data_IF_944150726764
#
_entry.id   IF_944150726764
#
_cell.length_a   1.000
_cell.length_b   1.000
_cell.length_c   1.000
_cell.angle_alpha   90.00
_cell.angle_beta   90.00
_cell.angle_gamma   90.00
#
_symmetry.space_group_name_H-M   'P 1'
#
loop_
_entity.id
_entity.type
_entity.pdbx_description
1 polymer ?
#
# COMPACT_ATOMS: atom_id res chain seq x y z
N UNK A 1 -7.62 -4.43 -8.28
CA UNK A 1 -7.79 -4.23 -7.00
C UNK A 1 -7.08 -3.31 -6.24
N UNK A 2 -7.90 -2.11 -5.90
CA UNK A 2 -7.60 -1.10 -5.30
C UNK A 2 -5.87 -0.83 -4.26
N UNK A 3 -4.60 -0.45 -4.52
CA UNK A 3 -4.16 -1.10 -2.86
C UNK A 3 -3.69 0.16 -2.52
N UNK A 4 -5.21 0.26 -1.23
CA UNK A 4 -5.09 1.17 0.07
C UNK A 4 -5.20 0.26 1.07
N UNK A 5 -5.01 0.97 2.17
CA UNK A 5 -5.21 0.57 3.26
C UNK A 5 -6.40 0.13 3.51
N UNK A 6 -6.95 -1.24 3.76
CA UNK A 6 -8.08 -1.96 3.99
C UNK A 6 -8.36 -1.78 5.57
N UNK A 7 -9.61 -1.08 6.38
CA UNK A 7 -9.95 -1.65 7.62
C UNK A 7 -11.29 -2.07 7.84
N UNK A 8 -11.44 -2.45 9.08
CA UNK A 8 -13.17 -3.26 9.25
C UNK A 8 -13.77 -2.40 10.53
N UNK A 9 -14.71 -1.69 10.72
CA UNK A 9 -15.31 -1.54 11.46
C UNK A 9 -16.46 -2.01 11.53
N UNK A 10 -16.90 -2.87 13.13
CA UNK A 10 -18.49 -3.38 13.19
C UNK A 10 -19.04 -2.45 14.20
N UNK A 11 -20.64 -2.85 13.65
CA UNK A 11 -21.75 -2.15 14.18
C UNK A 11 -22.72 -2.84 14.61
N UNK A 12 -23.03 -3.01 15.74
CA UNK A 12 -24.48 -3.59 16.36
C UNK A 12 -25.34 -2.18 16.67
N UNK A 13 -26.27 -2.17 16.37
CA UNK A 13 -27.39 -1.73 16.60
C UNK A 13 -28.63 -1.59 17.20
N UNK A 14 -28.81 -1.62 18.33
CA UNK A 14 -30.32 -2.09 19.32
C UNK A 14 -31.42 -1.92 18.00
N UNK A 15 -32.57 -2.91 18.37
CA UNK A 15 -33.92 -2.40 17.92
C UNK A 15 -34.47 -0.89 18.41
N UNK A 16 -35.32 -0.47 17.15
CA UNK A 16 -36.08 0.68 17.73
C UNK A 16 -35.03 2.46 18.09
N UNK A 17 -33.65 2.18 17.04
CA UNK A 17 -32.64 3.37 17.74
C UNK A 17 -31.56 2.85 16.10
N UNK A 18 -30.81 4.75 16.37
CA UNK A 18 -30.19 5.41 15.80
C UNK A 18 -28.96 5.27 16.22
N UNK A 19 -27.61 5.25 15.40
CA UNK A 19 -26.12 5.43 16.32
C UNK A 19 -25.60 6.26 16.16
N UNK A 20 -26.11 6.91 15.05
CA UNK A 20 -25.08 8.14 14.69
C UNK A 20 -26.14 9.05 13.65
N UNK A 21 -25.41 10.70 13.86
CA UNK A 21 -26.15 11.31 13.16
C UNK A 21 -25.81 11.26 11.15
N UNK A 22 -26.70 12.16 10.92
CA UNK A 22 -25.84 12.16 9.28
C UNK A 22 -24.73 12.56 9.28
N UNK A 23 -23.70 11.79 8.51
CA UNK A 23 -22.33 12.75 8.31
C UNK A 23 -21.82 12.17 6.84
N UNK A 24 -20.68 12.29 6.57
CA UNK A 24 -19.70 11.79 5.25
C UNK A 24 -18.50 11.40 5.98
N UNK A 25 -18.10 10.42 5.32
CA UNK A 25 -16.40 9.89 6.08
C UNK A 25 -15.76 10.07 4.51
N UNK A 26 -14.20 9.99 5.05
CA UNK A 26 -13.00 10.44 4.23
C UNK A 26 -12.51 9.20 2.96
N UNK A 27 -13.55 7.84 3.30
CA UNK A 27 -13.02 6.97 2.94
C UNK A 27 -14.72 5.94 1.75
N UNK A 28 -13.73 5.27 0.97
CA UNK A 28 -14.64 4.50 0.31
C UNK A 28 -14.76 3.25 1.42
N UNK A 29 -16.67 3.18 1.54
CA UNK A 29 -17.22 2.38 2.76
C UNK A 29 -17.84 1.25 1.52
N UNK A 30 -17.80 -0.23 2.16
CA UNK A 30 -18.70 -1.41 1.52
C UNK A 30 -18.59 -2.18 3.26
N UNK A 31 -20.26 -2.19 3.34
CA UNK A 31 -21.66 -2.26 4.39
C UNK A 31 -21.69 -3.95 3.78
N UNK A 32 -20.99 -4.44 4.64
CA UNK A 32 -21.71 -5.76 4.61
C UNK A 32 -22.88 -6.37 5.44
N UNK A 33 -23.94 -6.23 5.81
CA UNK A 33 -24.77 -6.46 6.44
C UNK A 33 -25.26 -8.03 7.20
N UNK A 34 -24.35 -8.26 7.93
CA UNK A 34 -24.69 -9.99 8.22
C UNK A 34 -25.68 -10.59 9.28
N UNK A 35 -26.61 -9.68 9.79
CA UNK A 35 -27.41 -9.90 10.55
C UNK A 35 -28.69 -8.69 11.14
N UNK A 36 -30.18 -9.37 10.59
CA UNK A 36 -31.64 -8.65 10.93
C UNK A 36 -31.68 -7.03 9.87
N UNK A 37 -31.91 -6.18 10.10
CA UNK A 37 -32.20 -5.26 9.02
C UNK A 37 -31.92 -3.91 9.75
N UNK A 38 -31.53 -3.18 8.65
CA UNK A 38 -31.09 -1.76 8.53
C UNK A 38 -31.97 -0.74 7.78
N UNK A 39 -32.92 0.26 8.11
CA UNK A 39 -33.04 1.04 6.99
C UNK A 39 -31.79 2.57 6.68
N UNK A 40 -31.51 2.15 5.52
CA UNK A 40 -30.32 3.42 5.63
C UNK A 40 -30.84 4.43 4.56
N UNK A 41 -30.28 5.39 4.56
CA UNK A 41 -30.58 6.74 3.71
C UNK A 41 -29.30 7.85 3.21
N UNK A 42 -28.55 7.61 1.68
CA UNK A 42 -27.44 7.79 1.62
C UNK A 42 -27.93 9.04 0.99
N UNK A 43 -27.22 9.99 0.34
CA UNK A 43 -27.15 11.24 -0.26
C UNK A 43 -26.07 11.70 -1.01
N UNK A 44 -26.01 11.54 -2.22
CA UNK A 44 -24.95 12.39 -3.49
C UNK A 44 -24.78 13.80 -2.42
N UNK A 45 -23.03 14.41 -2.80
CA UNK A 45 -22.81 15.61 -2.77
C UNK A 45 -23.82 16.46 -3.46
N UNK A 46 -24.01 17.77 -2.90
CA UNK A 46 -24.88 19.30 -3.44
C UNK A 46 -24.24 19.77 -4.45
N UNK A 47 -22.76 19.83 -4.57
CA UNK A 47 -21.38 20.71 -5.36
C UNK A 47 -20.69 19.29 -5.75
N UNK A 48 -19.73 20.29 -6.81
CA UNK A 48 -18.78 19.44 -7.49
C UNK A 48 -17.69 20.06 -6.22
N UNK A 49 -17.67 21.05 -5.19
CA UNK A 49 -17.02 21.30 -4.47
C UNK A 49 -16.79 20.28 -2.73
N UNK A 50 -18.22 19.68 -2.77
CA UNK A 50 -17.96 18.43 -1.89
C UNK A 50 -17.84 17.39 -2.03
N UNK A 51 -17.28 17.07 -3.45
CA UNK A 51 -17.27 16.03 -4.04
C UNK A 51 -15.94 15.21 -3.20
N UNK A 52 -15.79 14.30 -3.16
CA UNK A 52 -14.50 13.39 -3.04
C UNK A 52 -13.99 13.98 -1.36
N UNK A 53 -14.65 14.23 -0.34
CA UNK A 53 -13.70 14.90 0.20
C UNK A 53 -12.36 14.32 0.92
N UNK A 54 -11.29 15.33 1.21
CA UNK A 54 -10.11 14.83 2.18
C UNK A 54 -9.88 14.31 3.47
N UNK A 55 -11.38 14.98 4.06
CA UNK A 55 -11.80 14.71 5.46
C UNK A 55 -13.24 14.41 5.93
N UNK A 56 -13.32 13.50 6.92
CA UNK A 56 -14.73 13.17 7.60
C UNK A 56 -15.42 14.57 7.96
N UNK A 57 -16.67 14.39 7.84
CA UNK A 57 -17.32 15.38 8.17
C UNK A 57 -17.90 15.73 9.65
N UNK A 58 -18.25 16.86 10.35
CA UNK A 58 -19.42 16.74 11.78
C UNK A 58 -20.28 16.00 11.07
N UNK A 59 -21.09 16.21 12.08
CA UNK A 59 -22.77 15.76 12.46
C UNK A 59 -23.58 16.16 12.12
N UNK A 60 -24.64 16.18 11.20
CA UNK A 60 -25.27 17.14 10.53
C UNK A 60 -25.97 17.03 10.99
N UNK A 61 -27.46 17.87 11.22
CA UNK A 61 -28.40 18.17 11.93
C UNK A 61 -29.85 18.38 11.04
N UNK A 62 -30.75 17.86 11.68
CA UNK A 62 -32.56 18.20 10.80
C UNK A 62 -32.33 19.22 9.63
N UNK A 63 -32.22 20.50 10.18
CA UNK A 63 -32.33 21.49 9.42
C UNK A 63 -30.81 21.59 8.17
N UNK A 64 -29.94 20.77 8.43
CA UNK A 64 -28.92 20.76 7.39
C UNK A 64 -29.23 19.46 6.23
N UNK A 65 -30.09 18.61 6.74
CA UNK A 65 -30.80 17.64 6.11
C UNK A 65 -32.03 17.84 5.36
N UNK A 66 -32.57 19.14 5.72
CA UNK A 66 -34.28 19.39 5.12
C UNK A 66 -34.66 19.16 3.58
N UNK A 67 -33.55 20.10 2.81
CA UNK A 67 -34.10 20.16 1.51
C UNK A 67 -33.43 18.95 1.05
N UNK A 68 -32.32 17.79 1.36
CA UNK A 68 -31.88 16.99 0.34
C UNK A 68 -32.58 15.62 0.40
N UNK A 69 -32.21 15.30 -0.95
CA UNK A 69 -32.91 14.14 -1.11
C UNK A 69 -32.10 12.94 -1.45
N UNK A 70 -32.36 11.87 -0.71
CA UNK A 70 -31.72 10.73 -0.79
C UNK A 70 -31.66 10.11 -1.89
N UNK A 71 -29.94 9.86 -2.64
CA UNK A 71 -29.74 9.49 -3.92
C UNK A 71 -30.34 7.33 -3.39
N UNK A 72 -30.18 7.08 -2.30
CA UNK A 72 -30.81 5.42 -1.79
C UNK A 72 -31.60 5.55 -0.65
N UNK A 73 -32.60 5.23 -0.55
CA UNK A 73 -33.10 4.82 0.50
C UNK A 73 -33.62 3.57 0.66
N UNK A 74 -33.28 2.95 1.82
CA UNK A 74 -34.55 1.63 1.80
C UNK A 74 -33.61 0.55 2.85
N UNK A 75 -34.46 -0.77 3.00
CA UNK A 75 -33.89 -1.31 3.96
C UNK A 75 -33.07 -2.45 3.04
N UNK A 76 -31.87 -2.56 4.21
CA UNK A 76 -30.34 -3.36 4.15
C UNK A 76 -30.38 -4.94 4.96
N UNK A 77 -30.78 -5.76 4.31
CA UNK A 77 -31.08 -7.61 4.85
C UNK A 77 -29.97 -8.01 4.80
N UNK A 78 -29.71 -8.84 6.15
CA UNK A 78 -29.11 -9.76 6.20
C UNK A 78 -28.11 -10.38 4.97
N UNK A 79 -27.10 -10.38 4.34
CA UNK A 79 -26.49 -10.78 2.96
C UNK A 79 -25.80 -9.66 1.98
N UNK A 80 -27.19 -8.74 2.31
CA UNK A 80 -26.62 -7.34 1.25
C UNK A 80 -25.47 -6.36 1.24
N UNK A 81 -24.88 -6.10 0.55
CA UNK A 81 -23.57 -5.33 0.05
C UNK A 81 -24.31 -3.82 -0.29
N UNK A 82 -23.84 -2.64 0.45
CA UNK A 82 -24.18 -0.97 0.08
C UNK A 82 -22.75 -0.91 0.01
N UNK A 83 -22.72 -0.06 -1.30
CA UNK A 83 -21.29 0.51 -1.24
C UNK A 83 -21.40 1.82 -1.23
N UNK A 84 -20.92 2.77 -0.66
CA UNK A 84 -21.28 4.52 -0.29
C UNK A 84 -19.66 4.90 -0.66
N UNK A 85 -19.49 5.93 -1.65
CA UNK A 85 -18.69 6.53 -2.06
C UNK A 85 -18.08 7.64 -0.76
N UNK A 86 -16.64 7.96 -0.70
CA UNK A 86 -16.41 9.03 0.60
C UNK A 86 -17.18 10.65 -0.36
N UNK A 87 -17.52 11.21 0.89
CA UNK A 87 -18.55 12.16 0.72
C UNK A 87 -19.66 12.18 0.63
N UNK A 88 -20.13 10.93 0.59
CA UNK A 88 -22.12 10.91 0.39
C UNK A 88 -22.09 10.60 1.94
N UNK A 89 -22.88 11.56 2.16
CA UNK A 89 -23.81 11.58 3.51
C UNK A 89 -24.69 10.54 3.86
N UNK A 90 -24.74 9.78 4.89
CA UNK A 90 -25.89 8.50 5.06
C UNK A 90 -25.66 8.45 6.44
N UNK A 91 -27.36 8.21 6.68
CA UNK A 91 -27.61 7.57 8.26
C UNK A 91 -28.45 6.58 7.81
N UNK A 92 -28.41 5.63 9.49
CA UNK A 92 -28.92 4.71 9.28
C UNK A 92 -29.75 3.95 10.84
N UNK A 93 -30.86 4.10 10.93
CA UNK A 93 -32.22 3.44 11.84
C UNK A 93 -32.39 2.29 11.66
N UNK A 94 -32.16 1.25 13.05
CA UNK A 94 -33.50 -0.02 12.69
C UNK A 94 -34.85 -0.04 13.04
N UNK A 95 -35.26 -0.79 12.78
CA UNK A 95 -37.12 -0.95 13.32
C UNK A 95 -36.93 -0.78 14.68
N UNK A 96 -38.46 -0.98 15.11
CA UNK A 96 -38.58 -1.09 16.38
C UNK A 96 -38.59 -2.26 17.18
N UNK A 97 -38.12 -3.67 16.17
CA UNK A 97 -38.17 -5.09 16.86
C UNK A 97 -37.19 -5.94 16.91
N UNK A 98 -36.16 -5.47 15.76
CA UNK A 98 -34.99 -6.17 15.50
C UNK A 98 -34.06 -5.34 15.36
N UNK A 99 -32.42 -6.32 15.89
CA UNK A 99 -31.46 -4.82 15.98
C UNK A 99 -30.74 -5.35 14.41
N UNK A 100 -29.80 -4.69 14.22
CA UNK A 100 -28.99 -4.64 13.08
C UNK A 100 -27.20 -5.12 13.81
N UNK A 101 -26.72 -5.83 12.92
CA UNK A 101 -25.04 -6.08 12.86
C UNK A 101 -24.69 -5.91 10.87
N UNK A 102 -23.54 -5.12 11.25
CA UNK A 102 -23.40 -4.74 9.98
C UNK A 102 -21.24 -4.79 9.84
N UNK A 103 -20.67 -5.09 8.95
CA UNK A 103 -19.35 -4.61 9.12
C UNK A 103 -19.07 -3.91 7.71
N UNK A 104 -18.44 -2.57 8.01
CA UNK A 104 -18.40 -1.55 7.04
C UNK A 104 -16.24 -1.88 6.49
N UNK A 105 -16.56 -2.36 5.64
CA UNK A 105 -14.91 -2.41 4.73
C UNK A 105 -14.68 -0.86 4.62
N UNK A 106 -13.52 -0.08 4.48
CA UNK A 106 -12.84 0.98 4.12
C UNK A 106 -12.08 1.05 3.33
N UNK A 107 -11.85 1.91 2.69
CA UNK A 107 -10.78 1.63 1.86
C UNK A 107 -10.47 3.23 1.34
N UNK A 108 -8.91 3.38 0.66
CA UNK A 108 -9.13 5.04 -0.27
C UNK A 108 -8.82 5.94 0.82
N UNK A 109 -8.51 6.02 1.95
CA UNK A 109 -7.95 6.91 2.91
C UNK A 109 -7.27 7.68 2.38
N UNK A 110 -6.52 8.89 2.35
CA UNK A 110 -5.45 9.54 2.19
C UNK A 110 -4.50 8.75 0.76
N UNK A 111 -5.44 8.63 -0.13
CA UNK A 111 -5.21 7.54 -1.55
C UNK A 111 -5.40 8.46 -3.07
N UNK A 112 -4.97 9.68 -2.94
CA UNK A 112 -5.80 10.69 -4.04
C UNK A 112 -4.31 11.33 -4.54
N UNK A 113 -4.54 12.08 -5.82
CA UNK A 113 -3.51 12.90 -6.19
C UNK A 113 -2.97 13.90 -5.51
N UNK A 114 -3.36 13.97 -4.92
CA UNK A 114 -3.15 15.75 -3.23
C UNK A 114 -2.28 14.52 -2.14
N UNK A 115 -2.71 13.53 -2.11
CA UNK A 115 -1.79 12.80 -1.16
C UNK A 115 0.08 12.40 -2.04
N UNK A 116 -0.62 12.20 -3.18
CA UNK A 116 0.54 11.60 -4.09
C UNK A 116 1.55 12.83 -4.71
N UNK A 117 1.03 14.12 -4.70
CA UNK A 117 1.65 15.39 -4.68
C UNK A 117 2.10 15.90 -3.63
N UNK A 118 1.36 15.59 -2.18
CA UNK A 118 2.49 16.45 -0.59
C UNK A 118 3.49 15.14 -1.09
N UNK A 119 3.73 14.39 -1.32
CA UNK A 119 5.23 13.28 -1.26
C UNK A 119 6.05 13.79 -2.39
N UNK A 120 5.55 14.24 -3.61
CA UNK A 120 6.30 14.15 -4.47
C UNK A 120 6.96 16.08 -4.71
N UNK A 121 5.84 16.82 -4.31
CA UNK A 121 6.22 18.21 -4.37
C UNK A 121 8.07 18.82 -3.59
N UNK A 122 7.43 18.32 -2.35
CA UNK A 122 8.65 18.41 -1.52
C UNK A 122 10.00 18.05 -1.78
N UNK A 123 10.06 16.56 -2.43
CA UNK A 123 11.36 15.67 -3.26
C UNK A 123 12.00 16.83 -4.38
N UNK A 124 10.94 16.93 -5.62
CA UNK A 124 10.97 18.75 -6.33
C UNK A 124 11.94 19.48 -5.97
N UNK A 125 11.20 20.11 -5.19
CA UNK A 125 11.91 21.17 -4.60
C UNK A 125 13.16 21.13 -3.78
N UNK A 126 13.76 19.80 -3.12
CA UNK A 126 15.12 20.04 -2.85
C UNK A 126 15.77 19.02 -3.12
N UNK A 127 15.30 18.34 -4.49
CA UNK A 127 16.45 18.22 -5.68
C UNK A 127 16.80 19.50 -6.58
N UNK A 128 15.56 20.47 -6.87
CA UNK A 128 16.02 21.83 -7.37
C UNK A 128 17.11 22.66 -6.81
N UNK A 129 16.57 22.64 -4.85
CA UNK A 129 17.85 23.10 -4.22
C UNK A 129 18.85 22.73 -4.45
N UNK A 130 19.52 21.62 -4.62
CA UNK A 130 20.72 20.81 -4.49
C UNK A 130 21.23 21.23 -6.45
N UNK A 131 20.36 20.91 -6.79
CA UNK A 131 20.63 21.55 -8.04
C UNK A 131 21.13 22.67 -8.91
N UNK A 132 20.51 24.08 -8.32
CA UNK A 132 20.09 25.19 -9.07
C UNK A 132 20.48 25.63 -7.35
N UNK A 133 21.74 27.16 -7.67
CA UNK A 133 22.01 27.80 -6.95
C UNK A 133 21.00 28.87 -6.82
N UNK A 134 20.12 29.16 -8.17
CA UNK A 134 18.82 30.17 -8.39
C UNK A 134 18.64 30.28 -7.39
N UNK A 135 17.86 28.62 -6.38
CA UNK A 135 17.00 28.40 -5.91
C UNK A 135 17.37 28.53 -4.43
N UNK A 136 18.69 28.73 -3.96
CA UNK A 136 18.97 29.20 -2.68
C UNK A 136 19.24 30.54 -2.09
N UNK A 137 18.85 31.20 -3.12
CA UNK A 137 18.87 32.87 -3.51
C UNK A 137 17.76 33.34 -2.04
N UNK A 138 18.32 34.33 -1.32
CA UNK A 138 17.26 35.18 -0.34
C UNK A 138 16.81 35.42 -0.88
N UNK A 139 15.40 35.51 -0.63
CA UNK A 139 14.05 35.85 -0.20
C UNK A 139 14.18 37.63 -0.71
N UNK A 140 13.65 38.71 -1.67
CA UNK A 140 13.39 40.43 -1.40
C UNK A 140 13.38 40.62 -0.29
N UNK A 141 13.77 41.83 0.27
CA UNK A 141 13.78 42.38 1.20
C UNK A 141 12.65 43.25 1.50
N UNK A 142 12.17 43.23 2.47
CA UNK A 142 11.30 43.73 3.08
C UNK A 142 9.79 42.73 2.27
N UNK A 143 9.56 41.19 2.36
CA UNK A 143 9.26 40.52 1.98
C UNK A 143 7.92 39.94 2.87
N UNK A 144 8.10 40.45 3.84
CA UNK A 144 6.66 40.67 5.03
C UNK A 144 6.02 41.54 4.66
N UNK A 145 6.35 42.94 4.06
CA UNK A 145 5.38 44.16 3.69
C UNK A 145 4.74 43.30 3.02
N UNK A 146 5.20 42.83 1.40
CA UNK A 146 4.76 42.53 0.43
C UNK A 146 3.15 41.11 0.47
N UNK A 147 2.35 42.61 -0.10
CA UNK A 147 1.29 41.23 -0.06
C UNK A 147 0.77 40.39 1.15
N UNK A 148 0.00 38.76 0.93
CA UNK A 148 -0.60 38.17 1.94
C UNK A 148 -1.80 38.50 2.04
N UNK A 149 -2.49 36.89 2.51
CA UNK A 149 -3.53 37.14 2.65
C UNK A 149 -4.81 38.34 3.19
N UNK A 150 -3.59 39.04 4.52
CA UNK A 150 -4.19 40.25 4.44
C UNK A 150 -4.29 41.63 3.85
N UNK A 151 -4.85 41.68 3.36
CA UNK A 151 -4.33 43.23 2.36
C UNK A 151 -3.55 43.60 2.59
N UNK A 152 -2.83 44.12 2.65
CA UNK A 152 -1.63 44.91 3.64
C UNK A 152 -1.10 46.02 1.96
N UNK A 153 -1.01 47.40 1.66
CA UNK A 153 -0.68 48.08 0.69
C UNK A 153 1.20 48.46 0.71
N UNK A 154 1.71 47.18 -0.24
CA UNK A 154 2.94 47.49 -0.54
C UNK A 154 3.43 48.20 -1.09
N UNK A 155 4.25 49.27 -0.16
CA UNK A 155 4.84 50.91 -1.13
C UNK A 155 5.80 51.07 -2.34
N UNK A 156 5.55 49.64 -2.95
CA UNK A 156 6.38 48.94 -3.87
C UNK A 156 6.30 47.83 -4.79
N UNK A 157 4.94 48.14 -5.06
CA UNK A 157 4.21 47.64 -5.92
C UNK A 157 4.43 46.92 -7.54
N UNK A 158 4.82 47.93 -7.86
CA UNK A 158 5.80 47.25 -10.00
C UNK A 158 6.55 46.63 -9.16
N UNK A 159 7.43 47.01 -8.77
CA UNK A 159 9.09 46.28 -7.88
C UNK A 159 8.51 44.22 -7.83
N UNK A 160 7.35 44.12 -7.14
CA UNK A 160 6.94 43.16 -6.96
C UNK A 160 6.28 42.14 -7.70
N UNK A 161 5.37 42.78 -8.57
CA UNK A 161 5.02 41.76 -9.57
C UNK A 161 6.38 41.67 -10.56
N UNK A 162 6.89 42.78 -11.24
CA UNK A 162 7.75 42.26 -12.40
C UNK A 162 9.08 41.83 -11.96
N UNK A 163 9.69 41.60 -10.64
CA UNK A 163 10.96 41.42 -10.23
C UNK A 163 10.55 39.85 -8.76
N UNK A 164 9.32 39.76 -8.39
CA UNK A 164 9.49 38.58 -7.94
C UNK A 164 8.23 37.73 -8.08
N UNK A 165 7.48 37.63 -9.32
CA UNK A 165 6.50 37.01 -9.55
C UNK A 165 7.04 36.56 -10.75
N UNK A 166 7.56 37.33 -11.79
CA UNK A 166 8.47 36.69 -12.78
C UNK A 166 9.35 35.69 -12.31
N UNK A 167 10.10 35.90 -11.75
CA UNK A 167 11.15 35.47 -10.76
C UNK A 167 10.39 33.46 -10.27
N UNK A 168 9.56 34.03 -9.76
CA UNK A 168 8.67 33.03 -8.99
C UNK A 168 7.97 31.69 -10.09
N UNK A 169 7.39 32.30 -11.50
CA UNK A 169 7.29 32.01 -12.47
C UNK A 169 8.24 31.02 -13.05
N UNK A 170 9.67 31.74 -12.87
CA UNK A 170 10.28 30.69 -13.97
C UNK A 170 10.90 29.37 -12.86
N UNK A 171 10.78 29.92 -11.85
CA UNK A 171 11.03 28.61 -10.73
C UNK A 171 10.14 27.58 -11.19
N UNK A 172 8.32 27.86 -11.03
CA UNK A 172 7.31 26.98 -11.17
C UNK A 172 7.38 26.53 -12.63
N UNK A 173 7.95 26.94 -13.68
CA UNK A 173 8.09 26.24 -14.82
C UNK A 173 9.31 25.60 -14.67
N UNK A 174 10.48 25.15 -14.25
CA UNK A 174 11.26 24.36 -13.75
C UNK A 174 11.15 22.85 -12.93
N UNK A 175 10.29 23.45 -12.04
CA UNK A 175 9.75 22.71 -10.99
C UNK A 175 8.49 21.64 -11.92
N UNK A 176 7.85 22.28 -12.46
CA UNK A 176 6.93 21.76 -13.57
C UNK A 176 7.90 20.75 -14.34
N UNK A 177 8.78 20.86 -15.13
CA UNK A 177 9.95 19.92 -15.82
C UNK A 177 10.51 18.95 -15.09
N UNK A 178 10.79 19.34 -13.49
CA UNK A 178 11.32 18.60 -12.73
C UNK A 178 10.54 17.32 -12.15
N UNK A 179 9.52 17.85 -11.85
CA UNK A 179 8.14 16.90 -11.49
C UNK A 179 8.28 15.45 -11.71
N UNK A 180 9.27 15.03 -13.41
CA UNK A 180 9.02 14.02 -13.90
C UNK A 180 9.90 13.66 -13.60
N UNK A 181 10.99 13.87 -13.35
CA UNK A 181 12.31 13.37 -12.47
C UNK A 181 12.26 12.58 -11.31
N UNK A 182 11.43 12.82 -10.63
CA UNK A 182 10.94 12.96 -9.25
C UNK A 182 9.53 11.47 -9.06
N UNK A 183 8.96 11.82 -9.97
CA UNK A 183 7.31 10.61 -10.07
C UNK A 183 7.94 9.50 -9.82
N UNK A 184 8.89 8.55 -9.66
CA UNK A 184 8.96 7.37 -9.09
C UNK A 184 8.81 7.30 -8.23
N UNK A 185 10.39 8.06 -7.12
CA UNK A 185 10.25 7.99 -5.80
C UNK A 185 8.90 8.93 -5.12
N UNK A 186 8.03 9.67 -5.70
CA UNK A 186 6.79 9.73 -5.27
C UNK A 186 5.83 8.18 -5.16
N UNK A 187 6.08 7.81 -5.83
CA UNK A 187 5.41 6.11 -5.88
C UNK A 187 5.83 5.67 -4.80
N UNK A 188 7.61 5.67 -4.92
CA UNK A 188 7.85 4.67 -4.03
C UNK A 188 7.40 5.30 -2.18
N UNK A 189 7.26 6.23 -2.19
CA UNK A 189 6.98 6.97 -1.00
C UNK A 189 5.63 6.49 -0.76
N UNK A 190 4.76 6.71 -1.31
CA UNK A 190 3.15 5.86 -1.39
C UNK A 190 3.18 4.44 -1.00
N UNK A 191 4.19 3.94 -1.81
CA UNK A 191 4.56 2.35 -1.59
C UNK A 191 4.60 2.39 -0.33
N UNK A 192 5.82 2.70 0.53
CA UNK A 192 6.21 2.38 1.53
C UNK A 192 4.96 2.72 2.93
N UNK A 193 4.49 3.96 2.85
CA UNK A 193 3.06 4.30 3.33
C UNK A 193 2.01 3.11 3.37
N UNK A 194 2.20 2.30 2.15
CA UNK A 194 1.12 1.59 2.05
C UNK A 194 1.53 0.07 2.73
N UNK A 195 3.06 -0.19 2.89
CA UNK A 195 3.88 -1.31 3.17
C UNK A 195 3.71 -1.16 4.70
N UNK A 196 3.88 0.26 5.57
CA UNK A 196 3.97 0.44 7.25
C UNK A 196 2.29 0.33 7.48
N UNK A 197 1.85 0.71 6.98
CA UNK A 197 0.09 0.75 7.31
C UNK A 197 -0.71 -1.12 7.11
N UNK A 198 -0.09 -1.22 5.48
CA UNK A 198 -0.90 -3.12 5.65
C UNK A 198 -1.02 -3.84 6.68
N UNK A 199 -2.14 -4.54 6.74
CA UNK A 199 -2.05 -6.25 7.80
C UNK A 199 -0.59 -7.12 6.56
N UNK A 200 0.01 -7.90 7.78
CA UNK A 200 0.50 -8.74 7.18
C UNK A 200 -0.18 -10.35 6.22
N UNK A 201 0.50 -10.55 5.44
CA UNK A 201 -1.05 -11.46 4.58
C UNK A 201 -0.73 -12.73 5.33
N UNK A 202 -1.85 -13.22 5.51
CA UNK A 202 -2.35 -14.65 5.44
C UNK A 202 -2.23 -15.50 4.36
N UNK A 203 -1.27 -16.48 4.79
CA UNK A 203 -0.48 -17.71 4.36
C UNK A 203 -1.52 -19.16 4.42
N UNK A 204 -1.79 -20.10 3.43
CA UNK A 204 -3.24 -20.66 3.47
C UNK A 204 -2.21 -21.45 4.20
N UNK A 205 -2.88 -22.50 4.63
CA UNK A 205 -2.44 -24.12 5.61
C UNK A 205 -3.12 -24.97 4.89
N UNK A 206 -2.55 -26.10 3.96
CA UNK A 206 -3.20 -27.20 3.38
C UNK A 206 -3.74 -28.64 4.46
N UNK A 207 -5.12 -28.13 4.18
CA UNK A 207 -5.70 -29.22 5.58
C UNK A 207 -6.11 -30.26 5.04
N UNK A 208 -5.60 -30.78 3.65
CA UNK A 208 -5.34 -32.46 3.35
C UNK A 208 -3.83 -32.59 2.48
N UNK A 209 -3.48 -33.87 2.72
CA UNK A 209 -2.00 -34.10 2.06
C UNK A 209 -1.78 -34.25 0.69
N UNK A 210 -3.17 -34.42 0.29
CA UNK A 210 -2.94 -34.15 -1.66
C UNK A 210 -2.73 -32.81 -1.76
N UNK A 211 -2.86 -31.47 -0.61
CA UNK A 211 -2.79 -30.14 -1.38
C UNK A 211 -1.51 -29.68 -1.15
N UNK A 212 -0.49 -30.57 -0.34
CA UNK A 212 0.26 -30.23 0.23
C UNK A 212 1.64 -29.34 -0.68
N UNK A 213 1.24 -29.52 -1.81
CA UNK A 213 2.16 -28.43 -3.10
C UNK A 213 1.38 -26.91 -3.12
N UNK A 214 0.16 -26.50 -2.86
CA UNK A 214 -0.42 -25.63 -2.27
C UNK A 214 -0.10 -25.32 -0.59
N UNK A 215 0.29 -25.81 0.27
CA UNK A 215 0.89 -24.88 1.62
C UNK A 215 1.64 -24.16 1.64
N UNK A 216 0.89 -22.76 1.73
CA UNK A 216 2.09 -21.77 1.90
C UNK A 216 3.33 -21.78 2.90
N UNK A 217 2.17 -22.17 3.65
CA UNK A 217 3.02 -21.73 5.08
C UNK A 217 4.28 -22.74 5.36
N UNK A 218 3.76 -24.10 4.68
CA UNK A 218 5.11 -25.12 4.67
C UNK A 218 6.00 -24.73 3.49
N UNK A 219 6.18 -24.03 2.46
CA UNK A 219 6.67 -23.70 1.69
C UNK A 219 7.64 -22.66 2.08
N UNK A 220 7.42 -21.74 3.27
CA UNK A 220 7.98 -20.55 3.60
C UNK A 220 8.78 -20.48 5.14
N UNK A 221 9.42 -19.71 5.36
CA UNK A 221 10.22 -19.62 6.88
C UNK A 221 9.07 -20.01 7.87
N UNK A 222 7.70 -19.26 7.93
CA UNK A 222 7.23 -19.63 8.73
C UNK A 222 6.86 -20.77 9.02
N UNK A 223 6.65 -21.76 8.22
CA UNK A 223 6.13 -23.68 8.45
C UNK A 223 7.28 -24.02 8.81
N UNK A 224 8.20 -23.57 8.01
CA UNK A 224 10.02 -24.44 8.43
C UNK A 224 10.05 -24.67 9.45
N UNK A 225 10.10 -25.39 10.20
CA UNK A 225 10.97 -25.44 11.57
C UNK A 225 12.28 -25.78 11.48
N UNK A 226 12.83 -24.65 10.56
CA UNK A 226 14.27 -24.71 10.64
C UNK A 226 14.67 -24.14 12.13
N UNK A 227 15.24 -24.98 13.27
CA UNK A 227 15.34 -24.54 14.32
C UNK A 227 16.99 -23.78 13.79
N UNK A 228 17.05 -22.49 13.89
CA UNK A 228 18.21 -22.04 13.51
C UNK A 228 19.94 -22.53 14.32
N UNK A 229 19.30 -23.02 15.58
CA UNK A 229 20.00 -23.33 16.61
C UNK A 229 20.52 -25.31 16.09
N UNK A 230 20.04 -25.61 15.40
CA UNK A 230 20.16 -27.25 14.91
C UNK A 230 19.91 -27.65 13.68
N UNK A 231 19.20 -26.69 12.77
CA UNK A 231 18.70 -27.36 11.27
C UNK A 231 19.90 -27.06 10.51
N UNK A 232 20.13 -28.32 9.61
CA UNK A 232 21.13 -27.81 8.48
C UNK A 232 20.07 -26.24 7.80
N UNK A 233 20.90 -25.49 7.67
CA UNK A 233 20.35 -24.46 6.36
C UNK A 233 19.77 -24.85 5.31
N UNK A 234 18.73 -24.32 4.53
CA UNK A 234 18.05 -24.78 3.41
C UNK A 234 19.49 -24.65 2.14
N UNK A 235 19.47 -25.72 1.66
CA UNK A 235 20.30 -25.47 0.63
C UNK A 235 19.43 -24.77 -0.85
N UNK A 236 20.01 -23.78 -1.81
CA UNK A 236 19.50 -23.41 -3.00
C UNK A 236 20.19 -24.11 -3.80
N UNK A 237 19.77 -24.91 -4.24
CA UNK A 237 20.28 -25.92 -5.78
C UNK A 237 19.87 -24.98 -7.08
N UNK A 238 20.70 -25.21 -8.25
CA UNK A 238 20.29 -24.21 -9.04
C UNK A 238 18.61 -24.69 -10.10
N UNK A 239 18.34 -26.00 -9.42
CA UNK A 239 16.65 -26.51 -9.78
C UNK A 239 15.93 -26.02 -9.16
N UNK A 240 16.19 -25.35 -7.62
CA UNK A 240 15.18 -25.20 -6.64
C UNK A 240 14.09 -23.79 -7.14
N UNK A 241 12.91 -23.97 -7.48
CA UNK A 241 12.05 -23.27 -7.77
C UNK A 241 11.39 -22.10 -6.59
N UNK A 242 11.89 -20.99 -7.05
CA UNK A 242 11.16 -19.91 -5.88
C UNK A 242 10.21 -18.90 -6.19
N UNK A 243 9.68 -18.08 -5.91
CA UNK A 243 8.40 -17.32 -5.78
C UNK A 243 7.94 -16.26 -4.55
N UNK A 244 7.58 -14.82 -4.89
CA UNK A 244 7.57 -14.39 -3.75
C UNK A 244 6.02 -14.73 -3.29
N UNK A 245 5.65 -14.62 -2.00
CA UNK A 245 4.79 -15.22 -1.20
C UNK A 245 3.50 -14.34 -1.50
N UNK A 246 3.71 -13.19 -1.89
CA UNK A 246 2.59 -11.92 -2.62
C UNK A 246 3.72 -11.41 -3.47
N UNK A 247 2.43 -10.59 -4.71
CA UNK A 247 2.90 -9.41 -5.64
C UNK A 247 3.10 -8.45 -4.82
N UNK A 248 2.62 -7.83 -3.58
CA UNK A 248 2.36 -6.36 -2.64
C UNK A 248 2.38 -7.10 -1.49
N UNK A 249 3.95 -8.12 -1.17
CA UNK A 249 4.29 -8.15 0.23
C UNK A 249 5.29 -7.36 0.53
N UNK A 250 6.11 -7.00 -0.49
CA UNK A 250 7.86 -6.14 -0.53
C UNK A 250 7.73 -4.82 -1.38
N UNK A 251 8.50 -4.21 -1.34
CA UNK A 251 9.00 -3.14 -2.16
C UNK A 251 10.51 -2.72 -1.92
N UNK A 252 10.88 -2.75 -3.41
CA UNK A 252 12.37 -1.96 -3.58
C UNK A 252 12.21 -0.40 -3.06
N UNK A 253 13.16 0.19 -2.40
CA UNK A 253 13.44 1.77 -2.80
C UNK A 253 14.42 1.84 -2.47
N UNK A 254 15.17 3.63 -3.30
CA UNK A 254 16.23 3.55 -3.79
C UNK A 254 16.75 4.81 -2.64
N UNK A 255 17.18 5.13 -1.57
CA UNK A 255 17.91 6.21 -1.19
C UNK A 255 18.84 6.99 -2.33
N UNK A 256 19.76 6.12 -2.91
CA UNK A 256 20.78 6.81 -3.59
C UNK A 256 21.05 5.41 -5.00
N UNK A 257 21.88 6.21 -5.59
CA UNK A 257 22.54 5.09 -6.54
C UNK A 257 22.79 3.41 -6.26
N UNK A 258 23.19 3.85 -5.33
CA UNK A 258 24.14 2.74 -4.23
C UNK A 258 23.28 1.79 -3.52
N UNK A 259 22.65 2.44 -2.73
CA UNK A 259 22.31 2.27 -1.55
C UNK A 259 20.37 2.31 -1.88
N UNK A 260 20.07 0.49 -1.54
CA UNK A 260 18.68 0.36 -1.34
C UNK A 260 18.39 -0.26 -0.34
N UNK A 261 17.03 -0.28 0.00
CA UNK A 261 16.32 -1.29 0.81
C UNK A 261 15.11 -1.76 0.23
N UNK A 262 14.64 -2.82 1.44
CA UNK A 262 13.68 -3.95 1.11
C UNK A 262 12.60 -3.30 2.25
N UNK A 263 11.41 -2.69 1.58
CA UNK A 263 10.80 -2.30 2.76
C UNK A 263 9.11 -3.76 2.62
N UNK A 264 8.69 -4.00 3.57
CA UNK A 264 8.20 -5.55 3.28
C UNK A 264 7.09 -4.92 4.91
N UNK A 265 5.81 -5.87 4.52
CA UNK A 265 4.84 -6.21 5.06
C UNK A 265 4.40 -7.45 6.41
N UNK A 266 5.74 -8.47 5.97
CA UNK A 266 5.48 -10.24 6.31
C UNK A 266 5.25 -9.82 7.95
N UNK A 267 6.04 -9.02 8.61
CA UNK A 267 6.17 -8.60 10.44
C UNK A 267 5.06 -7.99 10.82
N UNK A 268 4.39 -7.22 9.81
CA UNK A 268 3.09 -5.97 10.42
C UNK A 268 2.48 -6.70 11.56
N UNK A 269 2.31 -5.86 12.24
CA UNK A 269 0.88 -6.00 13.63
C UNK A 269 -0.35 -6.43 12.72
N UNK A 270 -1.13 -6.91 13.40
CA UNK A 270 -2.51 -6.84 12.93
C UNK A 270 -3.16 -5.37 13.66
N UNK A 271 -2.66 -4.94 14.65
CA UNK A 271 -3.05 -3.52 14.67
C UNK A 271 -2.40 -2.52 14.22
N UNK A 272 -3.02 -1.41 13.92
CA UNK A 272 -2.68 -0.44 12.80
C UNK A 272 -1.52 0.51 13.82
N UNK A 273 -0.77 0.09 13.06
CA UNK A 273 0.71 0.96 13.28
C UNK A 273 1.15 0.48 14.60
N UNK A 274 0.93 -0.71 14.94
CA UNK A 274 1.31 -1.16 16.48
C UNK A 274 3.15 -1.85 16.01
N UNK A 275 3.57 -1.82 15.07
CA UNK A 275 5.24 -1.66 15.35
C UNK A 275 5.81 -1.17 14.67
N UNK A 276 7.23 -0.99 14.73
CA UNK A 276 7.97 0.11 13.24
C UNK A 276 7.93 -0.48 11.86
N UNK A 277 8.07 0.52 10.84
CA UNK A 277 8.47 0.20 9.60
C UNK A 277 9.18 -1.40 9.38
N UNK A 278 9.02 -2.49 8.52
CA UNK A 278 10.05 -3.52 8.68
C UNK A 278 10.84 -3.37 7.32
N UNK A 279 11.98 -2.81 7.16
CA UNK A 279 12.96 -3.11 6.45
C UNK A 279 13.84 -3.71 6.72
N UNK A 280 14.75 -4.07 5.77
CA UNK A 280 16.66 -4.30 5.14
C UNK A 280 17.02 -4.14 4.14
N UNK A 281 18.96 -3.98 4.24
CA UNK A 281 19.43 -3.05 3.25
C UNK A 281 19.86 -4.50 2.19
N UNK A 282 19.09 -4.53 0.86
CA UNK A 282 19.90 -4.69 -0.20
C UNK A 282 21.26 -4.64 -0.94
N UNK A 283 22.15 -5.35 -0.97
CA UNK A 283 23.26 -5.05 -1.65
C UNK A 283 23.36 -4.67 -3.43
N UNK A 284 23.30 -3.36 -4.00
CA UNK A 284 23.10 -3.18 -5.22
C UNK A 284 23.48 -4.80 -6.37
N UNK A 285 23.99 -5.27 -6.02
CA UNK A 285 24.20 -6.67 -6.76
C UNK A 285 22.90 -7.60 -6.88
N UNK A 286 22.20 -7.46 -6.06
CA UNK A 286 20.84 -8.36 -6.16
C UNK A 286 19.64 -7.50 -6.39
N UNK A 287 19.64 -6.57 -7.11
CA UNK A 287 18.97 -5.61 -7.72
C UNK A 287 18.09 -6.57 -8.82
N UNK A 288 18.55 -6.74 -9.64
CA UNK A 288 18.62 -7.57 -10.64
C UNK A 288 17.80 -8.74 -10.75
N UNK A 289 18.19 -9.72 -10.01
CA UNK A 289 17.57 -11.04 -9.22
C UNK A 289 16.33 -10.60 -9.01
N UNK A 290 16.19 -9.54 -7.83
CA UNK A 290 14.83 -9.62 -6.95
C UNK A 290 13.85 -8.90 -7.78
N UNK A 291 14.21 -7.81 -8.73
CA UNK A 291 13.39 -7.47 -10.22
C UNK A 291 12.62 -8.66 -11.08
N UNK A 292 13.76 -9.19 -11.13
CA UNK A 292 13.28 -10.77 -11.82
C UNK A 292 12.27 -11.71 -11.48
N UNK A 293 12.69 -11.51 -10.18
CA UNK A 293 11.27 -12.78 -8.89
C UNK A 293 10.09 -11.42 -9.35
N UNK A 294 10.29 -10.09 -9.06
CA UNK A 294 8.72 -9.48 -8.98
C UNK A 294 8.10 -9.83 -10.44
N UNK A 295 8.84 -9.74 -11.86
CA UNK A 295 8.48 -10.01 -13.09
C UNK A 295 8.05 -10.76 -13.12
N UNK A 296 8.27 -12.30 -12.91
CA UNK A 296 7.93 -13.55 -12.93
C UNK A 296 6.67 -14.00 -12.06
N UNK A 297 6.05 -13.06 -10.78
CA UNK A 297 5.44 -13.55 -10.20
C UNK A 297 3.79 -13.39 -10.91
N UNK A 298 2.74 -14.39 -10.59
CA UNK A 298 2.86 -15.59 -10.38
C UNK A 298 3.66 -17.03 -10.42
N UNK A 299 3.83 -16.79 -11.56
CA UNK A 299 4.91 -17.93 -11.84
C UNK A 299 6.34 -18.27 -11.11
N UNK A 300 6.58 -19.85 -10.79
CA UNK A 300 7.76 -20.00 -10.60
C UNK A 300 8.96 -19.91 -11.11
N UNK A 301 9.89 -18.85 -10.48
CA UNK A 301 10.89 -18.97 -11.07
C UNK A 301 12.44 -20.32 -10.72
N UNK A 302 12.95 -20.88 -11.71
CA UNK A 302 14.07 -21.82 -11.00
C UNK A 302 15.47 -20.89 -11.20
N UNK A 303 16.34 -21.18 -9.99
CA UNK A 303 17.86 -20.22 -10.17
C UNK A 303 18.81 -20.11 -11.15
N UNK A 304 18.19 -21.42 -11.49
CA UNK A 304 19.01 -21.21 -13.43
C UNK A 304 17.99 -20.01 -14.44
N UNK A 305 17.59 -19.76 -14.41
CA UNK A 305 16.44 -18.56 -15.14
C UNK A 305 17.26 -17.64 -14.60
N UNK A 306 17.73 -16.68 -13.42
CA UNK A 306 17.84 -16.17 -13.00
C UNK A 306 18.68 -15.45 -13.91
N UNK A 307 18.92 -13.82 -13.77
CA UNK A 307 19.57 -12.70 -14.57
C UNK A 307 21.12 -13.32 -14.99
N UNK A 308 22.06 -13.10 -16.03
CA UNK A 308 23.34 -13.63 -16.12
C UNK A 308 23.72 -12.99 -15.34
N UNK A 309 23.74 -11.40 -14.68
CA UNK A 309 24.53 -10.53 -14.29
C UNK A 309 24.79 -11.26 -13.04
N UNK A 310 24.23 -11.80 -12.39
CA UNK A 310 24.01 -12.03 -10.50
C UNK A 310 25.12 -13.57 -10.73
N UNK A 311 26.11 -13.61 -9.95
CA UNK A 311 26.62 -14.74 -9.42
C UNK A 311 26.01 -15.88 -9.31
N UNK A 312 26.25 -16.97 -9.30
CA UNK A 312 25.39 -18.33 -8.32
C UNK A 312 25.92 -18.28 -6.94
N UNK A 313 26.51 -17.60 -6.39
CA UNK A 313 26.63 -17.72 -4.78
C UNK A 313 25.76 -16.55 -4.67
N UNK A 314 26.07 -15.15 -5.59
CA UNK A 314 24.92 -13.91 -5.02
C UNK A 314 23.08 -14.49 -5.30
N UNK A 315 23.49 -15.15 -5.99
CA UNK A 315 21.34 -15.56 -6.19
C UNK A 315 21.37 -16.65 -4.99
N UNK A 316 22.22 -17.30 -4.17
CA UNK A 316 21.99 -18.18 -3.18
C UNK A 316 21.67 -17.56 -1.94
N UNK A 317 22.56 -16.56 -1.90
CA UNK A 317 22.62 -15.51 -0.81
C UNK A 317 21.43 -14.21 -0.67
N UNK A 318 21.05 -13.72 -2.51
CA UNK A 318 19.27 -13.17 -2.32
C UNK A 318 18.45 -14.31 -1.85
N UNK A 319 18.27 -15.60 -2.11
CA UNK A 319 17.40 -16.72 -1.60
C UNK A 319 17.71 -16.30 -0.36
N UNK A 320 18.72 -16.80 0.19
CA UNK A 320 18.69 -16.82 1.75
C UNK A 320 18.08 -15.44 2.31
N UNK A 321 18.22 -14.53 1.81
CA UNK A 321 17.92 -13.26 2.67
C UNK A 321 16.59 -12.78 2.69
N UNK A 322 16.25 -13.31 1.16
CA UNK A 322 14.40 -12.90 1.06
C UNK A 322 13.61 -13.96 1.54
N UNK A 323 14.36 -15.29 1.76
CA UNK A 323 13.74 -16.70 2.50
C UNK A 323 13.57 -16.23 3.59
N UNK A 324 14.92 -16.21 4.67
CA UNK A 324 14.55 -15.31 6.18
C UNK A 324 13.77 -13.72 6.48
N UNK A 325 13.45 -13.18 5.39
CA UNK A 325 12.51 -11.77 5.56
C UNK A 325 10.85 -12.32 5.68
N UNK A 326 10.99 -14.02 4.87
CA UNK A 326 9.58 -14.68 4.65
C UNK A 326 9.31 -14.28 3.21
N UNK A 327 9.96 -13.61 2.63
CA UNK A 327 9.40 -13.27 1.24
C UNK A 327 8.83 -13.95 0.26
N UNK A 328 9.97 -14.96 0.32
CA UNK A 328 9.84 -16.06 -1.02
C UNK A 328 9.27 -17.13 -0.13
N UNK A 329 8.29 -18.20 -1.11
CA UNK A 329 8.14 -19.93 -1.23
C UNK A 329 9.12 -20.18 -1.66
N UNK A 330 9.23 -21.84 -1.11
CA UNK A 330 10.78 -22.57 -2.16
C UNK A 330 10.07 -23.83 -2.38
N UNK A 331 10.49 -24.17 -3.30
CA UNK A 331 9.95 -25.53 -3.93
C UNK A 331 11.02 -25.91 -4.31
N UNK A 332 11.52 -27.63 -3.14
CA UNK A 332 12.77 -28.32 -3.77
C UNK A 332 12.14 -29.49 -4.60
N UNK A 333 12.37 -29.35 -5.90
CA UNK A 333 12.37 -30.63 -6.43
C UNK A 333 13.12 -31.55 -5.86
N UNK A 334 12.63 -32.86 -5.85
CA UNK A 334 13.55 -34.30 -5.37
C UNK A 334 14.36 -34.16 -6.60
N UNK A 335 16.16 -34.69 -6.29
CA UNK A 335 16.88 -34.98 -7.26
C UNK A 335 16.38 -35.83 -8.21
N UNK A 336 16.72 -35.73 -9.42
CA UNK A 336 16.51 -37.00 -10.41
C UNK A 336 17.39 -38.01 -10.02
N UNK A 337 17.21 -39.38 -9.48
CA UNK A 337 17.98 -39.95 -9.02
C UNK A 337 18.55 -40.84 -10.71
N UNK A 338 19.43 -40.37 -10.63
CA UNK A 338 20.60 -41.14 -11.77
C UNK A 338 20.17 -42.90 -12.08
N UNK A 339 18.84 -43.28 -12.30
CA UNK A 339 18.46 -44.56 -12.49
C UNK A 339 19.50 -45.26 -13.41
N UNK A 340 20.95 -45.43 -12.89
CA UNK A 340 22.20 -45.47 -13.62
C UNK A 340 22.88 -46.40 -12.85
N UNK A 341 22.84 -47.29 -11.79
CA UNK A 341 22.97 -48.24 -11.12
C UNK A 341 22.51 -48.87 -10.83
N UNK A 342 21.88 -50.40 -11.41
CA UNK A 342 21.44 -51.57 -11.39
C UNK A 342 21.09 -52.32 -12.93
N UNK A 343 22.82 -52.18 -13.75
CA UNK A 343 22.86 -53.17 -14.64
C UNK A 343 24.29 -53.42 -14.78
N UNK A 344 24.76 -53.81 -13.45
CA UNK A 344 26.06 -54.31 -13.49
C UNK A 344 26.17 -55.46 -12.43
N UNK A 345 25.20 -56.31 -12.02
CA UNK A 345 25.28 -57.48 -11.42
C UNK A 345 24.64 -58.59 -11.89
N UNK A 346 24.81 -59.17 -12.98
CA UNK A 346 24.43 -59.98 -14.37
C UNK A 346 25.67 -60.68 -14.38
N UNK A 347 26.46 -61.24 -14.28
CA UNK A 347 27.44 -61.94 -14.60
C UNK A 347 28.35 -62.52 -13.57
N UNK A 348 28.18 -63.62 -12.95
CA UNK A 348 29.21 -64.33 -12.28
C UNK A 348 28.51 -65.77 -10.99
N UNK A 349 28.16 -66.54 -11.56
CA UNK A 349 28.35 -67.58 -11.18
C UNK A 349 27.61 -68.68 -12.16
#
# INVERSE_FOLDING_TARGET
>A
MKTSHIAFHRYLTPAGSAGFAPHWDEIDAFLLQLEGKKYWKVYAPDSSDDELPLESSGNFNDDDMKDRKPTFEGWIEAGDLLYIPRGFIHQASTADDIHSFHITISSGRHWSFADLMDKMIPEAVKSLASNRWKMRKSLPVGMLDMGGVAGIEYRMEEHFEEKWKSVLDRHMTVLRNSIREVCDGGIDLMAREFMRTALPPRLTEAQHISTVFSDEKAMSVVGSNTNILQGKPLEFRPSTRVKFIRRHAQRLIFESDDDCYVVHRMANSRLYEGLPEQNFELPAEFVSGFNALCDSYPEWMSLSEMPDDINGEEVQALCHLLYHHGLIMVQQLPDRIDIKKKKKSKKAK
#
